data_IF_395589364223
#
_entry.id   IF_395589364223
#
_cell.length_a   1.000
_cell.length_b   1.000
_cell.length_c   1.000
_cell.angle_alpha   90.00
_cell.angle_beta   90.00
_cell.angle_gamma   90.00
#
_symmetry.space_group_name_H-M   'P 1'
#
loop_
_entity.id
_entity.type
_entity.pdbx_description
1 polymer ?
#
# COMPACT_ATOMS: atom_id res chain seq x y z
N UNK A 1 15.26 -6.25 -13.05
CA UNK A 1 15.43 -5.56 -11.34
C UNK A 1 14.12 -6.43 -10.96
N UNK A 2 14.17 -6.79 -9.57
CA UNK A 2 13.00 -6.89 -8.60
C UNK A 2 13.12 -6.04 -7.60
N UNK A 3 11.83 -5.71 -7.30
CA UNK A 3 11.60 -4.50 -6.04
C UNK A 3 10.77 -5.19 -5.13
N UNK A 4 10.83 -5.41 -4.10
CA UNK A 4 9.90 -5.52 -2.65
C UNK A 4 8.77 -4.22 -2.71
N UNK A 5 7.99 -5.04 -1.84
CA UNK A 5 6.83 -4.38 -1.44
C UNK A 5 7.14 -3.52 -0.12
N UNK A 6 8.15 -3.78 0.41
CA UNK A 6 9.14 -3.05 1.84
C UNK A 6 9.98 -2.00 0.64
N UNK A 7 10.37 -1.79 -0.04
CA UNK A 7 10.89 -0.98 -0.67
C UNK A 7 9.74 0.23 -1.30
N UNK A 8 8.92 -0.25 -2.06
CA UNK A 8 7.58 0.38 -2.65
C UNK A 8 7.13 0.98 -1.18
N UNK A 9 7.00 0.21 0.13
CA UNK A 9 6.54 1.39 1.11
C UNK A 9 7.85 2.28 1.93
N UNK A 10 8.82 2.22 2.11
CA UNK A 10 9.75 2.74 2.11
C UNK A 10 9.56 4.56 1.55
N UNK A 11 9.63 3.95 -0.05
CA UNK A 11 9.77 5.05 -1.19
C UNK A 11 9.19 6.13 -0.91
N UNK A 12 7.67 5.06 -1.03
CA UNK A 12 6.63 6.37 -0.32
C UNK A 12 6.08 6.82 0.97
N UNK A 13 7.08 6.45 1.60
CA UNK A 13 7.33 7.13 2.85
C UNK A 13 8.03 8.17 2.87
N UNK A 14 9.27 8.26 2.42
CA UNK A 14 10.08 8.89 1.94
C UNK A 14 9.95 10.09 1.01
N UNK A 15 9.02 9.76 -0.04
CA UNK A 15 8.11 10.69 -1.10
C UNK A 15 7.62 11.59 -0.71
N UNK A 16 6.56 10.77 0.33
CA UNK A 16 5.50 12.07 1.62
C UNK A 16 6.31 12.60 2.31
N UNK A 17 6.72 12.02 3.40
CA UNK A 17 7.50 12.94 4.09
C UNK A 17 8.69 13.55 4.68
N UNK A 18 9.73 12.89 3.75
CA UNK A 18 10.94 13.82 3.52
C UNK A 18 10.87 14.78 2.01
N UNK A 19 10.29 14.48 1.28
CA UNK A 19 10.44 15.32 -0.21
C UNK A 19 8.66 15.87 -0.47
N UNK A 20 7.92 15.63 0.52
CA UNK A 20 6.85 16.17 0.56
C UNK A 20 5.71 16.61 -0.33
N UNK A 21 5.69 15.15 -1.48
CA UNK A 21 5.40 14.69 -2.66
C UNK A 21 3.93 14.79 -2.13
N UNK A 22 2.97 14.75 -2.99
CA UNK A 22 0.98 14.52 -3.08
C UNK A 22 0.82 12.99 -2.89
N UNK A 23 0.06 12.83 -2.41
CA UNK A 23 -0.29 11.41 -2.19
C UNK A 23 -0.31 11.12 -3.75
N UNK A 24 -1.35 11.35 -4.25
CA UNK A 24 -2.19 11.06 -5.74
C UNK A 24 -0.72 11.33 -6.47
N UNK A 25 0.27 11.94 -6.54
CA UNK A 25 1.85 12.15 -7.69
C UNK A 25 2.32 10.83 -6.93
N UNK A 26 2.93 10.63 -5.60
CA UNK A 26 3.18 9.49 -5.28
C UNK A 26 3.11 8.22 -5.77
N UNK A 27 1.67 7.91 -5.46
CA UNK A 27 1.07 6.45 -6.27
C UNK A 27 1.02 6.33 -7.59
N UNK A 28 1.11 7.56 -8.64
CA UNK A 28 1.17 7.93 -9.83
C UNK A 28 2.50 6.95 -10.47
N UNK A 29 3.99 7.64 -9.93
CA UNK A 29 4.90 7.70 -10.21
C UNK A 29 5.54 6.65 -9.57
N UNK A 30 5.47 5.78 -8.35
CA UNK A 30 5.38 4.52 -7.95
C UNK A 30 4.72 2.98 -8.80
N UNK A 31 3.26 3.51 -9.58
CA UNK A 31 2.87 2.79 -10.36
C UNK A 31 3.21 2.63 -11.35
N UNK A 32 4.00 3.68 -11.83
CA UNK A 32 4.65 3.63 -13.44
C UNK A 32 5.42 3.12 -13.42
N UNK A 33 6.56 3.20 -12.22
CA UNK A 33 7.85 2.57 -11.82
C UNK A 33 7.48 0.72 -11.96
N UNK A 34 6.74 0.29 -11.28
CA UNK A 34 6.14 -1.00 -11.38
C UNK A 34 5.67 -1.12 -12.42
N UNK A 35 5.10 -0.12 -13.29
CA UNK A 35 4.59 -1.09 -14.80
C UNK A 35 5.63 -0.86 -15.96
N UNK A 36 7.08 -1.07 -15.58
CA UNK A 36 8.14 -0.76 -16.42
C UNK A 36 7.66 -2.33 -16.53
N UNK A 37 8.30 -2.79 -17.85
CA UNK A 37 8.50 -4.06 -18.48
C UNK A 37 9.93 -4.81 -17.50
N UNK A 38 10.83 -4.12 -17.21
CA UNK A 38 11.92 -4.24 -16.92
C UNK A 38 11.69 -4.33 -15.44
N UNK A 39 11.02 -4.06 -14.86
CA UNK A 39 10.66 -4.45 -13.58
C UNK A 39 9.99 -5.70 -12.53
N UNK A 40 10.10 -6.43 -11.88
CA UNK A 40 9.76 -7.64 -11.27
C UNK A 40 8.98 -6.84 -9.91
N UNK A 41 7.96 -7.22 -9.78
CA UNK A 41 7.14 -6.20 -8.34
C UNK A 41 6.42 -7.80 -8.01
N UNK A 42 7.13 -9.09 -7.71
CA UNK A 42 5.93 -10.39 -7.35
C UNK A 42 4.85 -9.93 -6.07
N UNK A 43 5.08 -9.06 -5.34
CA UNK A 43 4.22 -9.03 -4.39
C UNK A 43 3.17 -8.26 -4.59
N UNK A 44 2.23 -7.90 -3.29
CA UNK A 44 0.95 -6.66 -3.68
C UNK A 44 1.30 -5.27 -3.74
N UNK A 45 2.08 -4.59 -4.21
CA UNK A 45 2.22 -3.44 -4.49
C UNK A 45 1.73 -2.99 -5.64
N UNK A 46 2.53 -3.59 -7.06
CA UNK A 46 1.29 -3.33 -7.94
C UNK A 46 -0.25 -3.24 -7.72
N UNK A 47 -0.75 -4.03 -7.41
CA UNK A 47 -2.34 -4.06 -7.22
C UNK A 47 -2.94 -3.06 -6.28
N UNK A 48 -2.37 -2.83 -5.23
CA UNK A 48 -2.84 -2.11 -4.49
C UNK A 48 -2.40 -0.90 -4.66
N UNK A 49 -1.28 0.01 -5.52
CA UNK A 49 -1.15 0.62 -6.25
C UNK A 49 -2.32 1.36 -6.98
N UNK A 50 -2.63 0.43 -8.37
CA UNK A 50 -3.65 0.21 -9.29
C UNK A 50 -5.09 0.75 -8.50
N UNK A 51 -5.31 0.16 -7.36
CA UNK A 51 -6.81 0.12 -6.82
C UNK A 51 -6.83 1.58 -6.17
N UNK A 52 -5.69 2.05 -5.27
CA UNK A 52 -5.69 3.24 -4.84
C UNK A 52 -5.76 4.25 -5.88
N UNK A 53 -5.38 4.10 -7.26
CA UNK A 53 -5.28 5.08 -8.37
C UNK A 53 -6.28 5.14 -8.86
N UNK A 54 -7.23 4.19 -9.23
CA UNK A 54 -8.42 4.02 -9.23
C UNK A 54 -9.82 5.12 -8.16
N UNK A 55 -9.26 4.83 -7.01
CA UNK A 55 -10.35 5.18 -6.26
C UNK A 55 -10.33 6.39 -5.42
N UNK A 56 -11.52 8.09 -5.55
CA UNK A 56 -11.19 8.64 -4.63
C UNK A 56 -11.17 8.07 -3.24
N UNK A 57 -9.71 8.24 -2.64
CA UNK A 57 -9.48 7.58 -1.49
C UNK A 57 -10.29 9.14 -0.77
N UNK A 58 -10.74 8.27 0.37
CA UNK A 58 -11.72 9.39 1.28
C UNK A 58 -10.37 9.21 2.45
N UNK A 59 -10.84 10.80 3.24
CA UNK A 59 -10.34 11.04 4.82
C UNK A 59 -10.40 9.52 5.87
N UNK A 60 -11.47 8.66 5.32
CA UNK A 60 -11.71 7.46 6.21
C UNK A 60 -11.26 6.28 6.07
N UNK A 61 -10.16 6.25 4.49
CA UNK A 61 -9.48 5.35 4.26
C UNK A 61 -8.31 4.86 5.15
N UNK A 62 -7.58 3.60 5.19
CA UNK A 62 -6.69 3.40 6.17
C UNK A 62 -5.20 3.78 5.62
N UNK A 63 -3.90 3.87 5.85
CA UNK A 63 -3.58 4.62 4.64
C UNK A 63 -2.52 3.41 4.06
N UNK A 64 -1.43 3.94 3.12
CA UNK A 64 -1.70 3.32 1.93
C UNK A 64 -0.66 2.22 2.05
N UNK A 65 0.52 2.18 3.42
CA UNK A 65 1.36 1.14 3.87
C UNK A 65 0.09 0.15 4.68
N UNK A 66 -1.03 0.61 5.40
CA UNK A 66 -1.83 -0.28 5.96
C UNK A 66 -2.72 -1.26 5.18
N UNK A 67 -2.61 -0.39 4.16
CA UNK A 67 -2.92 -1.48 2.90
C UNK A 67 -2.37 -2.56 2.35
N UNK A 68 -0.43 -1.76 2.03
CA UNK A 68 0.15 -2.74 1.52
C UNK A 68 0.06 -4.13 2.48
N UNK A 69 0.14 -3.81 4.08
CA UNK A 69 0.02 -4.97 4.89
C UNK A 69 -1.36 -5.49 5.03
N UNK A 70 -2.16 -5.43 4.90
CA UNK A 70 -3.14 -5.94 4.72
C UNK A 70 -3.48 -6.74 3.58
N UNK A 71 -3.01 -5.97 2.17
CA UNK A 71 -3.32 -7.18 1.15
C UNK A 71 -2.04 -8.30 1.55
N UNK A 72 -1.19 -8.01 1.76
CA UNK A 72 0.34 -9.20 2.05
C UNK A 72 -0.53 -10.15 2.47
N UNK A 73 -1.23 -10.18 4.39
CA UNK A 73 -1.91 -10.83 4.71
C UNK A 73 -3.14 -11.28 4.03
N UNK A 74 -3.65 -10.64 3.04
CA UNK A 74 -4.61 -11.45 2.84
C UNK A 74 -4.39 -12.47 1.48
N UNK A 75 -3.00 -12.23 0.70
CA UNK A 75 -2.43 -12.99 -0.54
C UNK A 75 -2.73 -14.44 0.26
N UNK A 76 -2.00 -14.51 1.31
CA UNK A 76 -1.64 -15.67 2.12
C UNK A 76 -2.65 -16.16 3.27
N UNK A 77 -3.85 -15.82 2.99
CA UNK A 77 -5.04 -16.11 3.96
C UNK A 77 -5.60 -15.86 5.14
N UNK A 78 -4.26 -14.66 5.88
CA UNK A 78 -4.20 -14.96 7.10
C UNK A 78 -4.85 -13.61 7.84
N UNK A 79 -5.54 -13.37 8.69
CA UNK A 79 -6.25 -12.52 9.59
C UNK A 79 -5.11 -11.31 10.30
N UNK A 80 -5.23 -10.05 9.92
CA UNK A 80 -4.68 -9.47 10.80
C UNK A 80 -4.74 -8.51 12.23
N UNK A 81 -4.00 -8.62 13.06
CA UNK A 81 -4.12 -8.44 14.22
C UNK A 81 -3.53 -6.95 14.29
N UNK A 82 -4.14 -5.95 14.72
CA UNK A 82 -3.90 -4.48 14.59
C UNK A 82 -4.80 -3.78 16.16
N UNK A 83 -3.61 -2.41 16.53
CA UNK A 83 -4.35 -2.01 17.46
C UNK A 83 -5.25 -0.79 16.80
N UNK A 84 -5.15 -0.47 15.07
CA UNK A 84 -5.74 0.49 14.71
C UNK A 84 -6.88 0.74 14.30
N UNK A 85 -7.79 1.17 15.03
CA UNK A 85 -9.51 1.01 14.93
C UNK A 85 -9.66 1.36 13.38
N UNK A 86 -9.13 1.96 12.78
CA UNK A 86 -9.38 2.46 11.49
C UNK A 86 -8.64 1.07 10.32
N UNK A 87 -8.23 0.31 10.84
CA UNK A 87 -7.46 -0.60 9.74
C UNK A 87 -8.38 -2.29 9.90
N UNK A 88 -9.47 -1.67 11.26
CA UNK A 88 -10.02 -2.92 11.79
C UNK A 88 -11.39 -2.76 11.06
N UNK A 89 -11.68 -1.57 10.41
CA UNK A 89 -12.44 -1.85 9.39
C UNK A 89 -12.61 -2.93 7.69
N UNK A 90 -11.47 -3.37 7.94
CA UNK A 90 -11.37 -4.43 6.64
C UNK A 90 -11.48 -5.83 6.78
N UNK A 91 -11.76 -6.33 5.93
CA UNK A 91 -12.09 -7.77 6.09
C UNK A 91 -11.09 -8.66 6.70
N UNK A 92 -11.15 -9.57 7.77
CA UNK A 92 -10.32 -10.25 8.24
C UNK A 92 -9.74 -9.71 9.12
N UNK A 93 -9.71 -8.31 9.57
CA UNK A 93 -8.74 -7.49 10.65
C UNK A 93 -9.75 -7.96 11.77
N UNK A 94 -8.73 -8.08 13.02
CA UNK A 94 -9.56 -8.54 14.32
C UNK A 94 -8.64 -7.20 14.79
N UNK A 95 -9.21 -6.38 15.84
CA UNK A 95 -8.32 -4.99 16.48
C UNK A 95 -8.32 -5.48 18.01
N UNK A 96 -7.30 -5.55 18.72
CA UNK A 96 -6.61 -5.73 19.75
C UNK A 96 -7.26 -4.42 20.83
N UNK A 97 -7.36 -4.42 22.07
CA UNK A 97 -7.66 -3.83 23.32
C UNK A 97 -7.02 -3.90 24.42
#
# INVERSE_FOLDING_TARGET
MTISDLVVAETYFALRHHYGVPHAEAVRVLLALLSDPDISAPGVSRAVLSADGASRVSKSMPGLVDRLIHADYRRDDLPLITFDRALGRLERVRVLE
#
